data_IF_230117487100
#
_entry.id   IF_230117487100
#
_cell.length_a   1.000
_cell.length_b   1.000
_cell.length_c   1.000
_cell.angle_alpha   90.00
_cell.angle_beta   90.00
_cell.angle_gamma   90.00
#
_symmetry.space_group_name_H-M   'P 1'
#
loop_
_entity.id
_entity.type
_entity.pdbx_description
1 polymer ?
#
# COMPACT_ATOMS: atom_id res chain seq x y z
N UNK A 1 26.64 -17.95 20.59
CA UNK A 1 25.20 -16.92 20.56
C UNK A 1 25.66 -16.04 19.07
N UNK A 2 26.88 -15.67 19.37
CA UNK A 2 27.26 -14.68 17.48
C UNK A 2 27.30 -16.23 16.55
N UNK A 3 27.62 -16.65 16.24
CA UNK A 3 27.66 -17.93 15.34
C UNK A 3 26.44 -18.23 14.83
N UNK A 4 25.29 -18.57 15.85
CA UNK A 4 24.12 -18.64 15.57
C UNK A 4 23.31 -17.60 14.96
N UNK A 5 23.59 -16.13 15.58
CA UNK A 5 23.26 -15.35 14.82
C UNK A 5 23.83 -14.54 13.16
N UNK A 6 25.63 -15.22 13.01
CA UNK A 6 25.55 -15.05 11.62
C UNK A 6 24.41 -15.98 10.63
N UNK A 7 24.75 -17.29 11.52
CA UNK A 7 24.04 -18.20 10.47
C UNK A 7 22.50 -17.80 10.10
N UNK A 8 21.80 -17.39 11.48
CA UNK A 8 19.89 -17.42 11.21
C UNK A 8 20.06 -15.93 10.29
N UNK A 9 20.79 -14.72 10.23
CA UNK A 9 20.88 -13.37 9.53
C UNK A 9 21.03 -13.98 7.72
N UNK A 10 22.16 -14.42 7.69
CA UNK A 10 22.65 -15.62 6.52
C UNK A 10 21.07 -15.97 5.74
N UNK A 11 20.77 -17.03 6.81
CA UNK A 11 19.08 -17.77 6.38
C UNK A 11 17.94 -16.59 5.83
N UNK A 12 17.74 -15.55 6.80
CA UNK A 12 16.74 -14.57 6.70
C UNK A 12 16.87 -13.59 4.96
N UNK A 13 18.36 -13.67 5.16
CA UNK A 13 18.65 -12.72 3.77
C UNK A 13 18.32 -13.37 2.70
N UNK A 14 18.44 -14.94 2.97
CA UNK A 14 18.32 -16.05 1.45
C UNK A 14 16.68 -16.18 1.42
N UNK A 15 15.83 -15.90 2.75
CA UNK A 15 14.33 -16.22 2.90
C UNK A 15 13.92 -15.23 2.22
N UNK A 16 14.21 -14.34 2.62
CA UNK A 16 13.61 -12.74 2.56
C UNK A 16 14.21 -12.54 0.39
N UNK A 17 14.95 -12.54 0.06
CA UNK A 17 15.49 -12.88 -1.23
C UNK A 17 14.52 -13.81 -1.88
N UNK A 18 14.64 -15.31 -1.63
CA UNK A 18 13.41 -16.46 -2.50
C UNK A 18 12.06 -15.41 -1.99
N UNK A 19 11.51 -14.94 -1.48
CA UNK A 19 10.17 -13.94 -1.25
C UNK A 19 10.35 -12.81 -2.06
N UNK A 20 11.21 -12.54 -2.20
CA UNK A 20 11.11 -11.47 -3.19
C UNK A 20 10.94 -12.03 -4.80
N UNK A 21 11.65 -12.79 -5.44
CA UNK A 21 11.76 -13.86 -6.06
C UNK A 21 10.61 -13.86 -6.55
N UNK A 22 9.93 -15.43 -6.03
CA UNK A 22 9.10 -15.57 -5.65
C UNK A 22 7.56 -14.79 -6.61
N UNK A 23 7.36 -13.60 -5.52
CA UNK A 23 6.18 -12.64 -5.62
C UNK A 23 6.34 -12.15 -7.23
N UNK A 24 7.39 -12.50 -7.56
CA UNK A 24 7.76 -11.25 -9.04
C UNK A 24 8.00 -12.65 -10.20
N UNK A 25 8.48 -13.95 -10.38
CA UNK A 25 8.09 -14.99 -10.75
C UNK A 25 6.79 -15.81 -11.19
N UNK A 26 6.57 -15.96 -9.65
CA UNK A 26 5.20 -17.17 -9.62
C UNK A 26 4.17 -16.63 -10.49
N UNK A 27 3.44 -17.27 -10.83
CA UNK A 27 2.36 -16.70 -11.76
C UNK A 27 1.14 -17.17 -10.97
N UNK A 28 0.33 -16.66 -10.30
CA UNK A 28 -0.84 -17.04 -9.39
C UNK A 28 -2.49 -17.48 -9.95
N UNK A 29 -2.25 -17.55 -11.42
CA UNK A 29 -3.04 -18.18 -12.36
C UNK A 29 -2.72 -17.80 -13.69
N UNK A 30 -3.48 -18.85 -14.64
CA UNK A 30 -3.39 -18.63 -15.60
C UNK A 30 -3.31 -17.14 -16.28
N UNK A 31 -2.55 -17.13 -17.62
CA UNK A 31 -2.11 -15.94 -18.21
C UNK A 31 -1.01 -14.87 -17.78
N UNK A 32 -0.36 -15.48 -16.61
CA UNK A 32 0.62 -14.85 -16.63
C UNK A 32 0.72 -13.95 -15.57
N UNK A 33 0.04 -13.78 -14.44
CA UNK A 33 -0.88 -12.64 -13.84
C UNK A 33 0.42 -13.23 -12.15
N UNK A 34 1.15 -12.27 -11.75
CA UNK A 34 2.04 -12.76 -10.40
C UNK A 34 0.76 -12.35 -9.33
N UNK A 35 1.14 -12.37 -8.27
CA UNK A 35 0.28 -11.76 -6.93
C UNK A 35 0.48 -10.88 -6.56
N UNK A 36 -0.58 -9.69 -6.56
CA UNK A 36 -0.67 -8.51 -6.23
C UNK A 36 -0.81 -8.22 -4.62
N UNK A 37 0.35 -8.21 -4.55
CA UNK A 37 0.94 -8.38 -2.98
C UNK A 37 1.44 -7.01 -2.15
N UNK A 38 0.97 -6.80 -0.89
CA UNK A 38 2.25 -5.98 -0.09
C UNK A 38 2.44 -5.88 1.15
N UNK A 39 3.09 -5.44 2.09
CA UNK A 39 3.81 -5.53 2.98
C UNK A 39 4.23 -4.20 3.73
N UNK A 40 3.81 -3.94 5.33
CA UNK A 40 3.54 -3.03 5.89
C UNK A 40 5.07 -3.38 6.97
N UNK A 41 5.77 -2.67 7.07
CA UNK A 41 6.93 -2.84 8.32
C UNK A 41 7.90 -1.96 8.48
N UNK A 42 8.69 -1.87 9.34
CA UNK A 42 9.49 -0.77 9.56
C UNK A 42 9.31 0.13 11.61
N UNK A 43 7.93 -0.87 12.26
CA UNK A 43 8.17 -0.42 13.56
C UNK A 43 8.00 -1.35 14.41
N UNK A 44 8.79 -2.42 14.12
CA UNK A 44 9.26 -3.82 15.41
C UNK A 44 10.61 -3.30 15.40
N UNK A 45 10.72 -3.09 17.00
CA UNK A 45 12.13 -2.58 17.60
C UNK A 45 12.69 -4.39 18.46
N UNK A 46 12.02 -5.37 18.20
CA UNK A 46 12.68 -6.85 18.12
C UNK A 46 14.10 -7.11 17.68
N UNK A 47 14.74 -7.93 17.94
CA UNK A 47 15.94 -8.26 17.37
C UNK A 47 15.48 -9.06 16.21
N UNK A 48 14.86 -9.21 16.18
CA UNK A 48 14.15 -10.58 15.45
C UNK A 48 13.55 -10.04 14.00
N UNK A 49 12.43 -8.96 14.68
CA UNK A 49 11.98 -7.77 13.57
C UNK A 49 12.77 -7.09 13.06
N UNK A 50 14.05 -6.30 13.54
CA UNK A 50 14.87 -5.36 12.70
C UNK A 50 15.73 -6.71 11.73
N UNK A 51 15.90 -7.34 12.15
CA UNK A 51 16.80 -8.48 11.56
C UNK A 51 15.87 -8.79 10.53
N UNK A 52 14.91 -8.94 10.27
CA UNK A 52 13.79 -9.18 8.93
C UNK A 52 14.03 -7.75 8.18
N UNK A 53 13.44 -6.77 9.06
CA UNK A 53 13.59 -5.77 8.08
C UNK A 53 14.74 -5.15 7.34
N UNK A 54 15.67 -5.30 7.67
CA UNK A 54 17.51 -4.93 7.33
C UNK A 54 17.27 -5.96 6.25
N UNK A 55 17.19 -7.35 6.30
CA UNK A 55 17.31 -8.34 5.25
C UNK A 55 16.55 -7.85 4.16
N UNK A 56 15.00 -7.67 4.14
CA UNK A 56 14.19 -7.83 3.06
C UNK A 56 14.55 -6.01 2.39
N UNK A 57 15.33 -4.99 3.16
CA UNK A 57 15.69 -4.04 2.66
C UNK A 57 17.11 -4.49 1.67
N UNK A 58 17.77 -5.22 2.13
CA UNK A 58 19.01 -5.52 1.43
C UNK A 58 18.78 -6.59 -0.01
N UNK A 59 17.93 -7.43 0.04
CA UNK A 59 17.25 -8.08 -0.92
C UNK A 59 16.44 -7.29 -1.89
N UNK A 60 15.45 -6.38 -1.24
CA UNK A 60 15.29 -5.18 -2.00
C UNK A 60 15.96 -4.46 -3.29
N UNK A 61 16.99 -4.21 -2.38
CA UNK A 61 18.23 -3.47 -3.17
C UNK A 61 19.37 -3.87 -4.02
N UNK A 62 19.49 -5.21 -3.59
CA UNK A 62 20.05 -6.30 -4.84
C UNK A 62 19.20 -6.54 -5.78
N UNK A 63 18.03 -6.13 -6.02
CA UNK A 63 16.65 -6.67 -7.24
C UNK A 63 16.78 -8.38 -7.41
N UNK A 64 16.48 -8.13 -8.50
CA UNK A 64 16.33 -9.80 -9.10
C UNK A 64 17.31 -9.99 -10.22
N UNK A 65 16.95 -10.99 -11.14
CA UNK A 65 18.31 -11.63 -11.56
C UNK A 65 19.66 -10.83 -11.93
N UNK A 66 19.13 -9.61 -12.69
CA UNK A 66 20.21 -8.68 -13.65
C UNK A 66 19.72 -7.16 -12.94
N UNK A 67 19.74 -7.46 -11.64
CA UNK A 67 19.30 -6.12 -10.62
C UNK A 67 18.11 -5.48 -11.43
N UNK A 68 17.10 -6.08 -11.83
CA UNK A 68 15.93 -4.91 -12.26
C UNK A 68 15.38 -5.21 -10.66
N UNK A 69 14.23 -3.89 -10.67
CA UNK A 69 13.79 -3.13 -9.42
C UNK A 69 12.64 -4.63 -9.34
N UNK A 70 12.37 -5.30 -8.32
CA UNK A 70 11.01 -6.13 -7.89
C UNK A 70 10.11 -4.97 -8.06
N UNK A 71 8.82 -5.46 -8.63
CA UNK A 71 7.51 -4.88 -8.01
C UNK A 71 6.47 -4.84 -6.94
N UNK A 72 7.04 -6.03 -6.93
CA UNK A 72 6.14 -6.95 -5.95
C UNK A 72 7.42 -7.25 -4.56
N UNK A 73 6.82 -7.18 -3.47
CA UNK A 73 5.14 -6.95 -2.82
C UNK A 73 5.49 -5.27 -2.80
N UNK A 74 4.45 -4.43 -2.80
CA UNK A 74 4.53 -3.11 -2.74
C UNK A 74 5.18 -2.61 -1.22
N UNK A 75 5.98 -2.13 -0.98
CA UNK A 75 6.68 -1.96 0.11
C UNK A 75 5.94 -0.45 0.95
N UNK A 76 5.60 -0.75 2.10
CA UNK A 76 5.16 0.12 2.82
C UNK A 76 6.18 0.47 3.91
N UNK A 77 7.02 1.46 4.31
CA UNK A 77 7.79 1.68 5.39
C UNK A 77 7.38 2.69 6.18
N UNK A 78 6.62 1.94 7.62
CA UNK A 78 5.90 2.91 8.59
C UNK A 78 7.24 3.52 9.23
N UNK A 79 6.67 4.76 9.27
CA UNK A 79 7.74 5.83 9.99
C UNK A 79 6.86 6.31 11.50
N UNK A 80 7.57 6.48 12.27
CA UNK A 80 6.99 6.49 13.19
C UNK A 80 7.94 7.42 15.06
N UNK A 81 7.31 8.70 15.36
CA UNK A 81 8.18 9.39 16.41
C UNK A 81 8.85 8.37 17.37
N UNK A 82 9.58 8.18 17.90
CA UNK A 82 10.34 7.08 19.57
C UNK A 82 10.41 6.06 18.89
N UNK A 83 10.23 5.72 17.30
CA UNK A 83 10.55 4.72 16.64
C UNK A 83 11.43 4.65 15.96
N UNK A 84 11.27 5.03 14.86
CA UNK A 84 12.24 5.40 13.78
C UNK A 84 12.58 6.67 12.95
N UNK A 85 11.94 7.66 13.57
CA UNK A 85 11.69 9.06 12.82
C UNK A 85 13.04 9.84 13.51
N UNK A 86 13.48 9.88 14.38
CA UNK A 86 14.50 10.50 15.14
C UNK A 86 15.88 9.89 15.22
N UNK A 87 16.91 10.31 15.10
CA UNK A 87 18.54 9.78 15.27
C UNK A 87 18.79 8.81 16.22
N UNK A 88 17.87 9.27 17.90
CA UNK A 88 17.92 8.41 18.96
C UNK A 88 17.13 7.54 18.27
N UNK A 89 15.80 7.37 18.48
CA UNK A 89 15.10 6.13 17.65
C UNK A 89 15.61 5.23 17.93
N UNK A 90 15.04 4.01 18.22
CA UNK A 90 15.82 2.27 17.92
C UNK A 90 16.03 1.97 16.39
N UNK A 91 15.35 2.33 15.62
CA UNK A 91 15.33 1.63 14.52
C UNK A 91 15.51 3.12 13.05
N UNK A 92 16.05 3.91 14.02
CA UNK A 92 16.54 5.09 12.98
C UNK A 92 17.47 4.52 11.85
N UNK A 93 18.34 3.59 12.03
CA UNK A 93 19.05 2.94 11.13
C UNK A 93 18.60 2.33 10.16
N UNK A 94 17.20 1.49 10.39
CA UNK A 94 16.46 0.84 9.25
C UNK A 94 16.01 2.25 8.51
N UNK A 95 15.21 3.27 9.01
CA UNK A 95 14.85 4.26 8.07
C UNK A 95 15.61 4.96 7.51
N UNK A 96 17.31 5.39 7.65
CA UNK A 96 18.35 5.37 6.75
C UNK A 96 18.47 4.42 5.66
N UNK A 97 18.64 3.36 5.83
CA UNK A 97 18.53 2.46 5.29
C UNK A 97 17.31 1.94 3.92
N UNK A 98 16.17 2.25 4.81
CA UNK A 98 14.74 2.79 3.66
C UNK A 98 14.94 3.55 2.85
N UNK A 99 15.34 4.92 2.69
CA UNK A 99 15.91 5.98 2.39
C UNK A 99 16.77 5.26 1.20
N UNK A 100 17.86 5.03 1.63
CA UNK A 100 18.57 4.53 0.41
C UNK A 100 18.42 3.77 -0.27
N UNK A 101 17.32 3.00 0.10
CA UNK A 101 16.56 1.61 -0.97
C UNK A 101 15.69 2.44 -1.89
N UNK A 102 14.77 3.02 -1.15
CA UNK A 102 13.99 3.84 -2.15
C UNK A 102 15.04 4.62 -2.89
N UNK A 103 15.59 5.69 -2.95
CA UNK A 103 16.26 6.10 -3.55
C UNK A 103 16.68 5.57 -4.68
N UNK A 104 16.91 3.93 -5.06
CA UNK A 104 17.90 3.73 -5.87
C UNK A 104 16.14 2.80 -6.33
N UNK A 105 15.49 2.41 -5.96
CA UNK A 105 14.49 0.83 -6.28
C UNK A 105 13.23 1.44 -5.99
N UNK A 106 13.03 3.00 -5.80
CA UNK A 106 11.62 3.35 -5.74
C UNK A 106 10.56 2.92 -4.98
N UNK A 107 11.16 2.10 -4.19
CA UNK A 107 10.71 1.35 -3.05
C UNK A 107 11.66 1.33 -1.98
N UNK A 108 11.24 1.52 -0.27
CA UNK A 108 9.54 1.55 -0.01
C UNK A 108 9.10 2.65 -0.53
N UNK A 109 8.25 2.70 0.00
CA UNK A 109 6.96 4.01 -0.16
C UNK A 109 7.09 4.09 1.47
N UNK A 110 6.57 5.65 2.05
CA UNK A 110 6.44 5.78 3.65
C UNK A 110 5.31 5.98 3.48
N UNK A 111 4.77 5.47 5.02
CA UNK A 111 3.52 6.12 5.72
C UNK A 111 3.66 6.43 6.91
N UNK A 112 3.57 7.81 7.32
CA UNK A 112 3.68 8.52 8.82
C UNK A 112 2.62 8.71 9.07
N UNK A 113 2.82 7.60 10.40
CA UNK A 113 1.51 7.00 11.61
C UNK A 113 1.44 8.06 12.34
N UNK A 114 2.32 9.44 12.57
CA UNK A 114 1.74 10.64 13.15
C UNK A 114 0.91 11.65 12.37
N UNK A 115 1.08 11.62 11.39
CA UNK A 115 0.12 12.39 10.50
C UNK A 115 -1.54 12.19 11.18
N UNK A 116 -1.69 13.48 11.44
CA UNK A 116 -3.13 13.91 11.77
C UNK A 116 -4.16 13.18 11.31
N UNK A 117 -4.19 13.12 9.92
CA UNK A 117 -5.11 12.15 9.19
C UNK A 117 -5.15 10.68 9.70
N UNK A 118 -3.79 10.31 9.77
CA UNK A 118 -3.68 8.75 10.13
C UNK A 118 -3.87 8.12 11.43
N UNK A 119 -3.83 9.40 12.41
CA UNK A 119 -4.39 9.42 13.87
C UNK A 119 -5.71 9.20 14.00
N UNK A 120 -6.71 9.73 13.05
CA UNK A 120 -7.71 9.59 13.13
C UNK A 120 -8.68 8.68 13.94
N UNK A 121 -8.33 7.49 13.82
CA UNK A 121 -8.83 6.63 14.08
C UNK A 121 -8.37 5.14 15.25
N UNK A 122 -6.76 5.97 15.27
CA UNK A 122 -5.76 5.13 16.21
C UNK A 122 -6.53 5.34 17.66
N UNK A 123 -6.02 4.06 18.25
CA UNK A 123 -6.02 4.12 19.85
C UNK A 123 -5.03 3.54 20.66
N UNK A 124 -4.83 4.71 21.38
CA UNK A 124 -3.17 4.40 21.89
C UNK A 124 -3.64 3.16 23.17
N UNK A 125 -2.68 2.05 22.61
CA UNK A 125 -2.64 0.57 23.00
C UNK A 125 -2.97 0.01 22.34
N UNK A 126 -3.92 -0.12 21.30
CA UNK A 126 -4.32 -0.89 20.30
C UNK A 126 -4.18 -0.71 19.22
N UNK A 127 -2.76 -1.63 19.31
CA UNK A 127 -1.82 -1.64 18.03
C UNK A 127 -2.95 -1.93 16.66
N UNK A 128 -3.78 -3.09 16.55
CA UNK A 128 -4.57 -3.18 15.57
C UNK A 128 -5.77 -1.92 14.94
N UNK A 129 -5.70 -1.57 15.89
CA UNK A 129 -6.52 0.04 14.99
C UNK A 129 -5.42 1.13 14.40
N UNK A 130 -3.83 0.73 14.28
CA UNK A 130 -3.21 1.95 13.54
C UNK A 130 -3.25 1.55 12.21
N UNK A 131 -3.21 2.49 11.19
CA UNK A 131 -3.03 2.58 9.93
C UNK A 131 -2.49 1.46 9.28
N UNK A 132 -2.67 0.56 8.00
CA UNK A 132 -1.88 -0.47 7.18
C UNK A 132 -2.32 0.46 6.13
N UNK A 133 -1.10 0.35 5.14
CA UNK A 133 -1.64 0.61 3.93
C UNK A 133 -1.48 -1.02 2.62
N UNK A 134 -2.94 -1.54 2.65
CA UNK A 134 -3.56 -2.46 1.48
C UNK A 134 -2.91 -1.81 0.26
N UNK A 135 -2.12 -2.81 -0.83
CA UNK A 135 -1.67 -2.32 -2.00
C UNK A 135 -0.56 -1.44 -2.37
N UNK A 136 -1.33 -0.66 -3.39
CA UNK A 136 0.07 0.71 -3.43
C UNK A 136 -0.58 1.70 -2.54
N UNK A 137 -2.05 2.40 -2.25
CA UNK A 137 -2.15 3.77 -1.63
C UNK A 137 -3.58 3.25 -0.84
N UNK A 138 -4.80 2.24 -0.86
CA UNK A 138 -5.19 2.01 0.12
C UNK A 138 -5.34 1.71 1.56
N UNK A 139 -5.27 3.19 2.07
CA UNK A 139 -5.57 3.15 3.71
C UNK A 139 -6.39 2.33 4.70
N UNK A 140 -5.97 1.17 4.84
CA UNK A 140 -6.84 0.64 5.95
C UNK A 140 -6.90 1.36 7.27
N UNK A 141 -7.82 1.60 8.03
CA UNK A 141 -8.17 2.38 9.04
C UNK A 141 -9.79 2.74 9.22
N UNK A 142 -10.19 2.78 10.70
CA UNK A 142 -11.89 2.67 11.18
C UNK A 142 -12.09 1.91 10.91
N UNK A 143 -13.26 1.36 11.08
CA UNK A 143 -14.93 1.16 10.36
C UNK A 143 -15.93 2.21 10.76
N UNK A 144 -16.49 2.45 10.06
CA UNK A 144 -17.63 3.45 9.70
C UNK A 144 -18.74 2.76 9.89
N UNK A 145 -19.02 1.94 9.85
CA UNK A 145 -20.00 0.67 9.10
C UNK A 145 -20.33 -0.39 10.82
N UNK A 146 -19.15 -0.55 11.48
CA UNK A 146 -18.95 -1.21 12.46
C UNK A 146 -17.86 -0.76 13.59
N UNK A 147 -17.97 0.42 14.07
CA UNK A 147 -17.02 1.13 14.66
C UNK A 147 -16.17 0.33 15.99
N UNK A 148 -17.02 -0.69 16.39
CA UNK A 148 -16.53 -1.43 17.76
C UNK A 148 -15.67 -2.23 17.04
N UNK A 149 -15.55 -2.41 15.21
CA UNK A 149 -14.72 -3.77 14.78
C UNK A 149 -13.71 -2.70 14.20
N UNK A 150 -12.91 -1.37 14.26
CA UNK A 150 -12.56 -0.57 13.74
C UNK A 150 -10.56 -1.29 13.65
N UNK A 151 -10.67 -2.31 13.18
CA UNK A 151 -9.22 -3.35 13.10
C UNK A 151 -9.12 -3.11 11.43
N UNK A 152 -7.60 -3.07 11.17
CA UNK A 152 -7.29 -3.15 10.26
C UNK A 152 -6.98 -4.37 9.54
N UNK A 153 -6.39 -5.57 10.58
CA UNK A 153 -6.65 -6.96 10.18
C UNK A 153 -7.89 -7.54 9.48
N UNK A 154 -7.86 -8.44 8.40
CA UNK A 154 -9.52 -9.10 7.94
C UNK A 154 -10.25 -7.72 6.64
N UNK A 155 -9.19 -7.20 6.17
CA UNK A 155 -10.05 -5.92 5.45
C UNK A 155 -9.67 -6.24 3.82
N UNK A 156 -10.47 -5.89 2.76
CA UNK A 156 -10.13 -6.43 1.53
C UNK A 156 -10.63 -5.28 0.61
N UNK A 157 -10.46 -5.31 -1.05
CA UNK A 157 -11.15 -4.51 -2.09
C UNK A 157 -11.87 -5.64 -2.46
N UNK A 158 -13.15 -5.51 -3.05
CA UNK A 158 -14.33 -6.81 -3.16
C UNK A 158 -14.24 -6.11 -4.51
N UNK A 159 -13.93 -4.90 -5.02
CA UNK A 159 -14.74 -4.06 -6.73
C UNK A 159 -13.72 -3.05 -6.89
N UNK A 160 -13.86 -2.81 -7.93
CA UNK A 160 -13.53 -1.46 -8.25
C UNK A 160 -14.24 -0.95 -9.93
N UNK A 161 -14.52 0.25 -9.84
CA UNK A 161 -14.77 0.64 -11.56
C UNK A 161 -13.84 1.87 -11.56
N UNK A 162 -14.03 2.25 -12.91
CA UNK A 162 -13.32 3.96 -13.22
C UNK A 162 -14.50 5.14 -13.87
N UNK A 163 -14.42 5.99 -13.55
CA UNK A 163 -15.00 7.04 -14.44
C UNK A 163 -13.46 7.46 -15.11
N UNK A 164 -13.95 7.71 -16.76
CA UNK A 164 -12.97 8.06 -17.55
C UNK A 164 -13.04 10.22 -17.52
N UNK A 165 -12.55 10.70 -16.35
CA UNK A 165 -12.56 12.22 -16.19
C UNK A 165 -12.06 13.02 -17.14
N UNK A 166 -11.04 12.97 -17.66
CA UNK A 166 -10.38 12.75 -18.77
C UNK A 166 -11.71 13.38 -20.20
N UNK A 167 -12.39 12.25 -20.27
CA UNK A 167 -14.03 11.82 -21.30
C UNK A 167 -14.39 13.60 -21.09
N UNK A 168 -15.18 13.81 -19.44
CA UNK A 168 -15.62 14.37 -18.90
C UNK A 168 -15.18 16.05 -19.03
N UNK A 169 -14.09 15.70 -19.01
CA UNK A 169 -13.24 17.14 -19.17
C UNK A 169 -13.48 17.85 -20.46
N UNK A 170 -12.93 16.90 -21.51
CA UNK A 170 -12.93 17.29 -23.13
C UNK A 170 -14.63 17.56 -23.01
N UNK A 171 -15.72 17.00 -22.77
CA UNK A 171 -17.10 17.19 -23.14
C UNK A 171 -17.60 18.21 -22.28
N UNK A 172 -17.26 19.00 -21.30
CA UNK A 172 -17.63 19.83 -21.02
C UNK A 172 -16.63 21.07 -20.86
N UNK A 173 -15.48 21.03 -21.11
CA UNK A 173 -14.17 21.79 -21.15
C UNK A 173 -14.81 22.85 -22.90
N UNK A 174 -13.70 23.75 -23.03
CA UNK A 174 -14.28 24.71 -23.72
C UNK A 174 -13.68 23.97 -25.52
N UNK A 175 -13.35 22.91 -25.49
CA UNK A 175 -13.22 22.58 -26.59
C UNK A 175 -14.18 21.69 -26.72
N UNK A 176 -14.70 21.04 -25.92
CA UNK A 176 -15.44 19.84 -26.66
C UNK A 176 -16.75 20.31 -27.11
N UNK A 177 -17.76 19.44 -27.66
CA UNK A 177 -19.01 19.60 -28.90
C UNK A 177 -20.14 20.79 -28.26
N UNK A 178 -19.83 20.48 -26.86
CA UNK A 178 -21.44 21.48 -26.31
C UNK A 178 -20.46 22.42 -25.78
N UNK A 179 -19.49 23.23 -26.28
CA UNK A 179 -19.39 24.36 -25.34
C UNK A 179 -18.90 25.64 -26.47
N UNK A 180 -19.59 26.16 -25.42
CA UNK A 180 -20.11 27.63 -26.63
C UNK A 180 -18.96 28.85 -26.30
N UNK A 181 -17.75 27.83 -26.47
CA UNK A 181 -16.23 28.72 -25.98
C UNK A 181 -16.17 29.37 -24.19
N UNK A 182 -16.98 28.43 -23.92
CA UNK A 182 -16.78 28.88 -22.16
C UNK A 182 -17.04 26.63 -21.44
N UNK A 183 -16.19 26.78 -20.69
CA UNK A 183 -16.51 25.64 -19.91
C UNK A 183 -17.87 25.54 -19.21
N UNK A 184 -18.67 24.63 -19.29
CA UNK A 184 -19.74 24.14 -18.87
C UNK A 184 -19.37 23.49 -17.72
N UNK A 185 -19.49 23.78 -16.90
CA UNK A 185 -18.84 23.36 -14.79
C UNK A 185 -20.34 22.73 -14.37
N UNK A 186 -21.35 23.31 -14.52
CA UNK A 186 -22.76 23.12 -13.99
C UNK A 186 -23.06 21.38 -14.91
N UNK A 187 -22.90 21.05 -16.12
CA UNK A 187 -23.19 20.20 -16.55
C UNK A 187 -22.25 18.73 -16.28
N UNK A 188 -20.70 19.53 -16.12
CA UNK A 188 -19.94 18.51 -15.22
C UNK A 188 -20.02 17.84 -14.56
N UNK A 189 -20.48 18.49 -13.03
CA UNK A 189 -20.83 18.09 -11.98
C UNK A 189 -22.07 17.14 -11.91
N UNK A 190 -23.35 17.53 -12.64
CA UNK A 190 -24.41 17.10 -12.98
C UNK A 190 -24.44 15.28 -13.46
N UNK A 191 -23.14 15.52 -14.61
CA UNK A 191 -22.46 13.78 -15.25
C UNK A 191 -21.74 13.32 -14.24
N UNK A 192 -21.01 13.95 -13.56
CA UNK A 192 -20.04 13.29 -12.53
C UNK A 192 -20.95 12.54 -12.04
N UNK A 193 -21.84 13.32 -10.83
CA UNK A 193 -23.03 13.26 -9.87
C UNK A 193 -23.64 11.50 -10.46
N UNK A 194 -24.52 12.10 -11.64
CA UNK A 194 -24.76 10.60 -12.04
C UNK A 194 -24.22 9.49 -12.21
N UNK A 195 -22.71 9.76 -12.92
CA UNK A 195 -21.92 8.55 -13.41
C UNK A 195 -21.52 7.90 -11.54
N UNK A 196 -21.47 8.87 -10.58
CA UNK A 196 -20.84 8.37 -9.43
C UNK A 196 -21.73 7.53 -8.79
N UNK A 197 -23.22 7.47 -8.77
CA UNK A 197 -24.17 7.20 -8.78
C UNK A 197 -24.76 5.62 -9.00
N UNK A 198 -24.53 6.17 -10.53
CA UNK A 198 -24.33 4.55 -11.84
C UNK A 198 -23.12 3.83 -10.85
N UNK A 199 -21.83 4.06 -10.84
CA UNK A 199 -21.19 3.02 -10.12
C UNK A 199 -21.59 2.67 -8.94
N UNK A 200 -22.22 3.41 -8.07
CA UNK A 200 -22.36 2.62 -6.94
C UNK A 200 -23.27 1.83 -6.63
N UNK A 201 -24.20 1.73 -7.85
CA UNK A 201 -25.24 1.26 -8.09
C UNK A 201 -24.95 -0.23 -8.20
N UNK A 202 -23.89 -0.64 -9.21
CA UNK A 202 -23.18 -1.18 -9.49
C UNK A 202 -22.12 -2.02 -9.47
N UNK A 203 -21.29 -1.65 -8.26
CA UNK A 203 -20.83 -2.11 -7.14
C UNK A 203 -21.42 -2.92 -6.22
N UNK A 204 -22.50 -2.53 -5.50
CA UNK A 204 -23.79 -3.20 -4.61
C UNK A 204 -24.22 -3.92 -5.21
N UNK A 205 -24.86 -4.11 -6.53
CA UNK A 205 -24.86 -5.32 -7.78
C UNK A 205 -24.06 -6.66 -7.58
N UNK A 206 -23.15 -5.99 -7.85
CA UNK A 206 -21.52 -7.14 -8.13
C UNK A 206 -21.34 -7.65 -6.65
N UNK A 207 -21.09 -6.65 -5.57
CA UNK A 207 -21.03 -7.18 -4.26
C UNK A 207 -22.56 -8.60 -4.09
N UNK A 208 -23.56 -8.51 -4.03
CA UNK A 208 -24.62 -9.28 -3.84
C UNK A 208 -24.82 -10.14 -4.51
N UNK A 209 -24.21 -10.48 -5.97
CA UNK A 209 -23.91 -11.22 -6.47
C UNK A 209 -22.74 -12.29 -6.15
N UNK A 210 -21.72 -11.73 -5.84
CA UNK A 210 -20.63 -12.37 -5.08
C UNK A 210 -21.00 -12.91 -3.67
N UNK A 211 -21.97 -12.60 -2.93
CA UNK A 211 -22.60 -13.25 -1.79
C UNK A 211 -22.92 -14.18 -2.11
N UNK A 212 -24.20 -14.25 -3.21
CA UNK A 212 -24.56 -15.49 -3.56
C UNK A 212 -23.91 -16.84 -3.97
N UNK A 213 -22.75 -16.30 -4.31
CA UNK A 213 -21.78 -17.60 -5.12
C UNK A 213 -21.05 -18.61 -3.73
#
# INVERSE_FOLDING_TARGET
VEKAVKKTDKITYQAMEAFIHNLNTMHSRAGAQVPFSSVNFGTDTSPEGRMIVKNYLLAVDAGLGHSETPIFPISIFKVKEGVNYNPEDPNYDLFKLSCQVSAKRLFPNFEFLDAPYNLQYYVPGRPETEVATMGCRTRVMGNVVDPEKAVSPGRGNLSFTTINLPRLGIKHGIVGARANKKADMEGFYAELDSLLELCRDQLLERFEIQCKK
#
